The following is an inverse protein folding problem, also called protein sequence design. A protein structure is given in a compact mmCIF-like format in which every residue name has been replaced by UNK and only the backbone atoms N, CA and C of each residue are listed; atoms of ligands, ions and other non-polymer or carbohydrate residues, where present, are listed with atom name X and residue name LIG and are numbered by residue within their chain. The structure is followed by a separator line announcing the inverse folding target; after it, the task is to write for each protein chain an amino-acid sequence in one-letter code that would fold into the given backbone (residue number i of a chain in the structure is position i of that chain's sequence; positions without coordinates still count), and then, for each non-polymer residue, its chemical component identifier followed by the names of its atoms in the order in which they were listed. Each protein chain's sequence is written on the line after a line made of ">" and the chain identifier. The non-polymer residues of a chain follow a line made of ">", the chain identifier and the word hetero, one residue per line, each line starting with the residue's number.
data_IF_062808188206
#
_entry.id   IF_062808188206
#
_cell.length_a   1.000
_cell.length_b   1.000
_cell.length_c   1.000
_cell.angle_alpha   90.00
_cell.angle_beta   90.00
_cell.angle_gamma   90.00
#
_symmetry.space_group_name_H-M   'P 1'
#
loop_
_entity.id
_entity.type
_entity.pdbx_description
1 polymer ?
#
# COMPACT_ATOMS: atom_id res chain seq x y z
N UNK A 1 -5.65 6.23 -6.25
CA UNK A 1 -6.25 7.86 -6.51
C UNK A 1 -7.73 7.97 -7.80
N UNK A 2 -9.04 8.82 -7.41
CA UNK A 2 -9.86 8.70 -8.42
C UNK A 2 -10.26 10.37 -7.45
N UNK A 3 -10.58 11.28 -8.34
CA UNK A 3 -11.00 12.17 -7.83
C UNK A 3 -12.41 12.49 -7.78
N UNK A 4 -13.49 13.58 -6.49
CA UNK A 4 -14.74 13.85 -6.25
C UNK A 4 -14.74 14.54 -5.22
N UNK A 5 -15.67 15.59 -5.24
CA UNK A 5 -16.19 16.97 -6.29
C UNK A 5 -16.66 18.06 -5.29
N UNK A 6 -16.27 19.21 -5.48
CA UNK A 6 -16.40 20.18 -4.86
C UNK A 6 -17.72 20.75 -4.19
N UNK A 7 -18.18 20.87 -3.13
CA UNK A 7 -18.44 22.16 -2.41
C UNK A 7 -19.18 22.75 -1.30
N UNK A 8 -19.00 23.62 -0.49
CA UNK A 8 -19.50 24.30 0.63
C UNK A 8 -18.76 23.76 1.75
N UNK A 9 -18.23 24.73 2.54
CA UNK A 9 -17.85 25.55 3.72
C UNK A 9 -18.58 24.82 4.94
N UNK A 10 -17.65 25.04 5.87
CA UNK A 10 -18.47 25.04 7.33
C UNK A 10 -18.41 24.16 8.57
N UNK A 11 -17.66 23.28 8.94
CA UNK A 11 -17.10 22.69 10.17
C UNK A 11 -15.63 22.78 10.58
N UNK A 12 -15.11 22.88 11.54
CA UNK A 12 -14.57 22.39 12.37
C UNK A 12 -14.28 21.22 12.50
N UNK A 13 -13.78 20.20 11.71
CA UNK A 13 -13.60 18.95 12.16
C UNK A 13 -11.79 18.71 11.74
N UNK A 14 -11.15 18.74 12.81
CA UNK A 14 -9.25 18.68 13.15
C UNK A 14 -9.43 17.28 12.64
N UNK A 15 -8.76 17.29 11.06
CA UNK A 15 -8.77 15.98 10.69
C UNK A 15 -7.39 15.68 10.72
N UNK A 16 -7.66 14.22 11.30
CA UNK A 16 -6.72 13.30 11.62
C UNK A 16 -6.62 12.70 10.41
N UNK A 17 -6.87 12.85 8.91
CA UNK A 17 -7.84 11.84 8.29
C UNK A 17 -7.21 11.73 6.78
N UNK A 18 -5.93 12.78 6.56
CA UNK A 18 -5.50 12.48 5.05
C UNK A 18 -4.05 12.06 5.23
N UNK A 19 -3.08 11.15 6.06
CA UNK A 19 -1.87 11.03 6.57
C UNK A 19 -1.86 9.87 5.78
N UNK A 20 -2.65 8.94 5.81
CA UNK A 20 -2.36 7.19 5.32
C UNK A 20 -1.94 7.41 3.36
N UNK A 21 -1.23 6.29 3.00
CA UNK A 21 -1.31 5.87 1.90
C UNK A 21 -2.47 5.03 1.35
N UNK A 22 -3.22 6.22 0.27
CA UNK A 22 -4.16 5.40 -0.57
C UNK A 22 -3.72 4.23 -1.40
N UNK A 23 -4.80 2.92 -1.13
CA UNK A 23 -4.62 1.53 -2.01
C UNK A 23 -5.72 1.85 -3.33
N UNK A 24 -5.42 1.62 -4.39
CA UNK A 24 -6.99 1.20 -5.62
C UNK A 24 -6.54 -0.12 -5.80
N UNK A 25 -7.68 -0.50 -6.02
CA UNK A 25 -8.07 -2.06 -6.82
C UNK A 25 -8.06 -1.64 -8.29
N UNK A 26 -7.55 -2.40 -8.91
CA UNK A 26 -7.81 -2.54 -10.49
C UNK A 26 -7.17 -3.39 -11.19
N UNK A 27 -8.49 -3.76 -11.89
CA UNK A 27 -8.48 -5.23 -12.78
C UNK A 27 -7.44 -5.02 -14.00
N UNK A 28 -6.64 -6.04 -14.03
CA UNK A 28 -5.95 -6.22 -15.09
C UNK A 28 -6.30 -7.46 -16.26
N UNK A 29 -5.58 -7.72 -17.33
CA UNK A 29 -6.14 -9.68 -18.16
C UNK A 29 -4.86 -10.35 -17.37
N UNK A 30 -3.61 -10.08 -17.10
CA UNK A 30 -2.54 -11.02 -16.77
C UNK A 30 -1.58 -9.93 -16.38
N UNK A 31 -0.25 -10.62 -15.77
CA UNK A 31 0.63 -10.12 -15.06
C UNK A 31 1.57 -9.10 -16.18
N UNK A 32 1.34 -9.50 -17.58
CA UNK A 32 2.22 -8.53 -18.59
C UNK A 32 1.31 -7.13 -18.45
N UNK A 33 -0.17 -7.22 -18.48
CA UNK A 33 -0.58 -6.02 -18.64
C UNK A 33 -0.78 -4.92 -17.36
N UNK A 34 -0.53 -5.73 -15.80
CA UNK A 34 0.32 -5.03 -14.59
C UNK A 34 1.21 -4.55 -14.88
N UNK A 35 2.54 -5.35 -15.50
CA UNK A 35 3.68 -4.72 -15.96
C UNK A 35 3.86 -3.19 -16.35
N UNK A 36 2.68 -3.70 -17.71
CA UNK A 36 2.48 -2.31 -18.48
C UNK A 36 1.92 -0.91 -17.86
N UNK A 37 0.68 -1.57 -16.95
CA UNK A 37 -0.17 -0.78 -16.27
C UNK A 37 1.18 -0.04 -15.39
N UNK A 38 1.81 -0.84 -15.03
CA UNK A 38 2.49 -0.25 -13.33
C UNK A 38 3.78 0.94 -14.08
N UNK A 39 4.31 0.65 -15.09
CA UNK A 39 5.52 0.99 -15.83
C UNK A 39 4.78 2.33 -16.41
N UNK A 40 3.83 2.31 -17.45
CA UNK A 40 3.10 3.47 -18.34
C UNK A 40 2.91 4.76 -16.51
N UNK A 41 2.50 3.71 -15.40
CA UNK A 41 1.79 5.04 -14.48
C UNK A 41 3.51 5.77 -13.33
N UNK A 42 4.38 4.85 -13.83
CA UNK A 42 5.26 4.98 -12.63
C UNK A 42 4.89 4.85 -11.01
N UNK A 43 4.33 4.02 -11.30
CA UNK A 43 4.32 2.87 -10.04
C UNK A 43 5.41 2.16 -9.24
N UNK A 44 6.07 1.91 -10.21
CA UNK A 44 7.17 1.39 -9.85
C UNK A 44 8.54 2.06 -9.85
N UNK A 45 9.56 1.67 -9.53
CA UNK A 45 11.02 2.15 -9.77
C UNK A 45 11.76 1.88 -11.27
N UNK A 46 10.95 1.16 -12.04
CA UNK A 46 10.73 0.78 -13.58
C UNK A 46 11.54 -0.55 -13.29
N UNK A 47 11.70 -1.09 -12.51
CA UNK A 47 11.62 -2.88 -12.72
C UNK A 47 10.30 -3.52 -12.41
N UNK A 48 10.02 -4.62 -13.19
CA UNK A 48 8.95 -5.39 -12.92
C UNK A 48 8.70 -5.96 -11.66
N UNK A 49 7.35 -5.87 -11.25
CA UNK A 49 6.30 -5.94 -9.99
C UNK A 49 5.90 -7.36 -9.85
N UNK A 50 6.20 -7.80 -8.73
CA UNK A 50 4.82 -8.86 -8.30
C UNK A 50 3.59 -8.49 -8.45
N UNK A 51 2.75 -8.80 -8.99
CA UNK A 51 1.13 -8.68 -9.23
C UNK A 51 0.30 -8.85 -7.41
N UNK A 52 0.24 -7.74 -6.63
CA UNK A 52 -0.12 -7.33 -5.57
C UNK A 52 -2.12 -7.95 -5.55
N UNK A 53 -2.21 -9.14 -5.87
CA UNK A 53 -3.40 -9.79 -5.78
C UNK A 53 -3.81 -9.56 -4.22
N UNK A 54 -5.10 -9.51 -3.77
CA UNK A 54 -5.79 -10.28 -2.43
C UNK A 54 -5.51 -11.25 -2.01
N UNK A 55 -5.08 -12.67 -2.44
CA UNK A 55 -4.93 -13.33 -1.75
C UNK A 55 -3.23 -14.00 -1.45
N UNK A 56 -2.53 -12.86 -2.07
CA UNK A 56 -0.88 -12.52 -1.82
C UNK A 56 -1.01 -11.11 -1.00
N UNK A 57 -1.46 -10.60 -0.21
CA UNK A 57 -1.59 -9.44 0.70
C UNK A 57 -2.10 -10.27 1.43
N UNK A 58 -3.00 -11.22 1.68
CA UNK A 58 -3.92 -12.17 2.66
C UNK A 58 -2.85 -12.82 3.32
N UNK A 59 -2.18 -13.79 2.93
CA UNK A 59 -1.29 -14.93 2.62
C UNK A 59 -0.36 -13.71 3.80
N UNK A 60 0.44 -12.48 3.32
CA UNK A 60 1.18 -11.56 3.85
C UNK A 60 0.91 -11.01 5.01
N UNK A 61 -0.74 -10.80 5.41
CA UNK A 61 -1.54 -10.08 6.60
C UNK A 61 -1.47 -11.08 7.58
N UNK A 62 -1.63 -12.04 7.02
CA UNK A 62 -1.84 -13.24 7.80
C UNK A 62 -0.55 -14.03 8.79
N UNK A 63 0.78 -13.96 8.28
CA UNK A 63 2.13 -14.22 8.66
C UNK A 63 2.12 -13.26 9.99
N UNK A 64 1.37 -12.32 10.39
CA UNK A 64 1.56 -11.49 11.43
C UNK A 64 0.40 -10.99 12.40
N UNK A 65 -0.03 -10.99 13.50
CA UNK A 65 -1.22 -11.05 13.99
C UNK A 65 -1.15 -9.17 14.33
N UNK A 66 -1.11 -8.88 12.99
CA UNK A 66 -1.38 -7.11 13.50
C UNK A 66 -3.19 -7.22 12.75
N UNK A 67 -3.99 -5.72 13.14
CA UNK A 67 -5.02 -5.49 12.30
C UNK A 67 -4.16 -4.67 11.39
N UNK A 68 -4.62 -5.17 9.69
CA UNK A 68 -4.16 -4.68 8.67
C UNK A 68 -4.42 -3.17 8.97
N UNK A 69 -4.90 -2.50 9.21
CA UNK A 69 -5.10 -0.67 9.57
C UNK A 69 -4.17 -0.59 10.94
N UNK A 70 -3.55 -0.91 11.30
CA UNK A 70 -2.38 -0.86 12.25
C UNK A 70 -1.32 0.04 11.61
N UNK A 71 -1.23 1.13 11.73
CA UNK A 71 -0.06 2.35 11.26
C UNK A 71 1.17 1.31 11.93
N UNK A 72 2.19 1.07 10.92
CA UNK A 72 3.20 0.51 11.36
C UNK A 72 4.76 1.47 11.16
N UNK A 73 4.81 3.32 10.10
CA UNK A 73 5.80 3.53 9.67
C UNK A 73 5.27 4.59 9.77
N UNK A 74 6.16 5.89 9.24
CA UNK A 74 5.91 6.95 8.94
C UNK A 74 6.97 7.10 7.35
N UNK A 75 6.36 7.95 6.37
CA UNK A 75 7.49 8.47 5.27
C UNK A 75 7.72 10.05 5.42
N UNK A 76 8.33 10.80 6.73
CA UNK A 76 7.84 11.93 6.70
C UNK A 76 8.45 13.25 6.09
N UNK A 77 9.39 13.21 4.74
CA UNK A 77 9.62 13.44 3.27
C UNK A 77 8.35 13.69 2.57
N UNK A 78 7.30 12.80 2.87
CA UNK A 78 6.52 12.66 2.18
C UNK A 78 5.06 13.22 2.93
N UNK A 79 5.29 13.48 4.38
CA UNK A 79 4.23 13.62 5.21
C UNK A 79 3.38 12.61 5.26
N UNK A 80 3.32 11.72 5.17
CA UNK A 80 2.41 10.24 5.27
C UNK A 80 3.35 8.98 6.30
N UNK A 81 1.91 8.66 6.56
CA UNK A 81 2.08 7.55 7.37
C UNK A 81 1.35 6.05 6.82
N UNK A 82 2.03 4.99 7.23
CA UNK A 82 1.49 3.52 6.52
C UNK A 82 0.91 2.58 7.22
N UNK A 83 0.62 1.83 7.37
CA UNK A 83 -0.71 0.84 7.26
C UNK A 83 -0.25 -0.49 7.56
N UNK A 84 -0.05 -1.22 8.57
CA UNK A 84 1.10 -2.79 7.78
C UNK A 84 0.16 -3.40 6.31
N UNK A 85 -1.63 -3.08 6.34
CA UNK A 85 -1.95 -3.66 4.97
C UNK A 85 -0.82 -3.01 3.59
N UNK A 86 -0.59 -1.41 3.91
CA UNK A 86 -0.10 -1.03 2.73
C UNK A 86 2.06 -1.49 2.76
N UNK A 87 2.23 -1.67 3.92
CA UNK A 87 3.69 -2.78 4.13
C UNK A 87 3.24 -4.17 3.45
N UNK A 88 2.41 -4.85 3.49
CA UNK A 88 2.11 -5.74 2.69
C UNK A 88 1.92 -5.77 1.22
N UNK A 89 1.31 -4.51 0.54
CA UNK A 89 1.33 -4.80 -0.88
C UNK A 89 2.80 -4.16 -0.98
N UNK A 90 3.33 -3.62 -0.50
CA UNK A 90 4.54 -3.34 -0.89
C UNK A 90 6.06 -4.14 -1.19
N UNK A 91 5.41 -5.47 0.27
CA UNK A 91 6.37 -6.37 -0.16
C UNK A 91 5.95 -7.97 -1.25
N UNK A 92 4.64 -7.41 -1.14
CA UNK A 92 4.20 -8.61 -2.17
C UNK A 92 4.94 -7.81 -3.59
N UNK A 93 4.47 -6.68 -3.83
CA UNK A 93 4.99 -6.38 -5.37
C UNK A 93 6.65 -6.49 -5.22
N UNK A 94 7.48 -6.19 -4.05
CA UNK A 94 9.33 -6.43 -3.73
C UNK A 94 9.07 -7.95 -3.87
N UNK A 95 8.08 -8.84 -4.55
CA UNK A 95 8.57 -10.80 -4.20
C UNK A 95 9.17 -11.11 -3.12
N UNK A 96 8.63 -10.34 -1.84
CA UNK A 96 8.82 -10.98 -0.49
C UNK A 96 7.84 -12.42 -0.50
N UNK A 97 8.87 -12.72 0.45
CA UNK A 97 7.86 -14.33 0.87
C UNK A 97 7.47 -14.11 1.95
N UNK A 98 5.87 -14.50 2.18
CA UNK A 98 4.62 -14.21 3.68
C UNK A 98 6.02 -14.79 4.94
N UNK A 99 6.83 -15.62 4.92
CA UNK A 99 7.61 -16.13 6.00
C UNK A 99 8.90 -15.13 6.23
N UNK A 100 8.56 -13.97 5.52
CA UNK A 100 10.34 -12.77 5.70
C UNK A 100 9.60 -11.86 6.05
N UNK A 101 8.20 -11.94 5.56
CA UNK A 101 7.27 -10.02 6.16
C UNK A 101 7.56 -10.03 7.12
N UNK A 102 7.18 -10.70 8.54
CA UNK A 102 7.42 -10.48 10.26
C UNK A 102 8.85 -8.92 10.44
N UNK A 103 9.67 -10.04 9.69
CA UNK A 103 11.36 -9.34 9.74
C UNK A 103 11.17 -7.74 8.91
N UNK A 104 10.40 -7.58 8.02
CA UNK A 104 10.01 -6.33 6.99
C UNK A 104 9.20 -5.31 8.22
N UNK A 105 8.31 -6.06 8.74
CA UNK A 105 7.60 -5.22 9.74
C UNK A 105 8.40 -4.76 10.70
N UNK A 106 8.73 -5.67 11.30
CA UNK A 106 9.78 -5.49 12.50
C UNK A 106 11.17 -3.70 12.24
N UNK A 107 11.53 -4.22 10.56
CA UNK A 107 12.35 -3.05 10.13
C UNK A 107 12.13 -1.53 10.30
N UNK A 108 10.32 -1.72 9.34
CA UNK A 108 9.74 -0.71 9.22
C UNK A 108 9.44 0.33 10.48
N UNK A 109 9.23 -0.74 11.69
CA UNK A 109 8.43 -0.04 12.62
C UNK A 109 9.31 0.28 13.53
N UNK A 110 10.78 -0.21 14.17
CA UNK A 110 11.84 0.21 14.87
C UNK A 110 12.31 1.62 14.63
#
# INVERSE_FOLDING_TARGET
>A
MVVGSHNDRNKIEILLMELTLQQQTIEAEDALAVQELFFQNEWADGLPVVPPTKNKIEAMLNAVPMDPQTIIGAIPERGCVFTLEVAAINSVMAGCLPEYFPVVVTAVSA
#
